data_IF_454017903422
#
_entry.id   IF_454017903422
#
_cell.length_a   1.000
_cell.length_b   1.000
_cell.length_c   1.000
_cell.angle_alpha   90.00
_cell.angle_beta   90.00
_cell.angle_gamma   90.00
#
_symmetry.space_group_name_H-M   'P 1'
#
loop_
_entity.id
_entity.type
_entity.pdbx_description
1 polymer ?
#
# COMPACT_ATOMS: atom_id res chain seq x y z
N UNK A 1 -1.45 33.85 33.68
CA UNK A 1 -1.65 32.49 33.21
C UNK A 1 -2.01 33.28 31.82
N UNK A 2 -1.69 33.67 30.98
CA UNK A 2 -1.82 34.81 29.67
C UNK A 2 -3.10 33.40 28.82
N UNK A 3 -2.73 32.73 29.13
CA UNK A 3 -4.09 31.66 28.06
C UNK A 3 -5.13 30.93 28.82
N UNK A 4 -4.88 31.00 29.96
CA UNK A 4 -6.13 30.65 31.12
C UNK A 4 -6.71 32.19 30.81
N UNK A 5 -6.41 33.31 31.19
CA UNK A 5 -7.31 34.32 31.66
C UNK A 5 -7.91 34.87 30.45
N UNK A 6 -7.29 34.78 29.47
CA UNK A 6 -8.10 35.03 28.07
C UNK A 6 -9.09 34.26 28.11
N UNK A 7 -9.12 32.93 28.06
CA UNK A 7 -10.12 31.98 27.87
C UNK A 7 -11.23 31.86 28.71
N UNK A 8 -11.00 32.64 30.30
CA UNK A 8 -11.61 32.95 31.29
C UNK A 8 -12.72 34.60 30.94
N UNK A 9 -11.80 35.22 30.24
CA UNK A 9 -12.31 36.30 30.21
C UNK A 9 -13.48 36.57 28.65
N UNK A 10 -13.35 35.64 28.02
CA UNK A 10 -14.25 35.62 26.90
C UNK A 10 -14.55 33.88 26.82
N UNK A 11 -15.35 33.77 27.02
CA UNK A 11 -15.78 32.34 27.46
C UNK A 11 -16.05 31.70 26.46
N UNK A 12 -17.54 32.81 25.40
CA UNK A 12 -17.67 32.90 24.05
C UNK A 12 -16.40 32.57 22.47
N UNK A 13 -15.75 32.88 23.42
CA UNK A 13 -14.09 32.45 22.00
C UNK A 13 -13.88 30.82 22.48
N UNK A 14 -13.45 30.67 23.48
CA UNK A 14 -13.22 29.52 24.06
C UNK A 14 -14.53 28.29 23.41
N UNK A 15 -15.45 28.44 24.02
CA UNK A 15 -16.49 27.79 23.34
C UNK A 15 -16.64 27.20 21.93
N UNK A 16 -16.33 29.08 21.21
CA UNK A 16 -16.70 28.48 19.62
C UNK A 16 -15.40 27.64 19.20
N UNK A 17 -13.85 28.21 19.33
CA UNK A 17 -12.82 27.39 19.54
C UNK A 17 -12.90 25.04 19.75
N UNK A 18 -13.78 25.19 20.98
CA UNK A 18 -13.38 23.79 20.84
C UNK A 18 -14.95 23.38 20.25
N UNK A 19 -15.75 23.73 20.09
CA UNK A 19 -16.70 23.57 19.19
C UNK A 19 -16.33 22.87 17.41
N UNK A 20 -15.60 24.50 17.22
CA UNK A 20 -14.52 23.82 15.66
C UNK A 20 -13.71 22.62 15.76
N UNK A 21 -13.24 22.27 16.27
CA UNK A 21 -12.39 20.87 16.45
C UNK A 21 -13.15 19.99 17.05
N UNK A 22 -14.59 19.90 17.34
CA UNK A 22 -15.34 18.84 17.43
C UNK A 22 -16.03 18.94 16.34
N UNK A 23 -16.37 20.06 15.55
CA UNK A 23 -16.98 19.92 14.24
C UNK A 23 -16.01 18.86 12.83
N UNK A 24 -15.07 19.69 13.29
CA UNK A 24 -13.36 19.28 12.43
C UNK A 24 -13.48 17.58 12.86
N UNK A 25 -13.50 17.49 14.01
CA UNK A 25 -13.14 15.58 14.24
C UNK A 25 -14.52 15.09 14.01
N UNK A 26 -15.51 15.50 13.87
CA UNK A 26 -16.78 14.59 13.36
C UNK A 26 -16.91 14.42 11.71
N UNK A 27 -16.39 15.62 11.61
CA UNK A 27 -16.20 15.65 9.72
C UNK A 27 -15.41 14.72 9.43
N UNK A 28 -13.97 14.47 10.07
CA UNK A 28 -12.26 13.89 9.39
C UNK A 28 -13.13 12.32 10.10
N UNK A 29 -13.98 12.31 10.86
CA UNK A 29 -14.33 10.63 11.30
C UNK A 29 -14.91 9.71 10.24
N UNK A 30 -15.95 10.87 9.43
CA UNK A 30 -17.02 10.54 9.02
C UNK A 30 -16.41 10.40 7.71
N UNK A 31 -15.39 11.18 6.94
CA UNK A 31 -14.26 10.79 5.75
C UNK A 31 -13.63 9.74 5.76
N UNK A 32 -12.90 9.27 7.30
CA UNK A 32 -12.22 8.37 6.95
C UNK A 32 -12.58 6.84 6.70
N UNK A 33 -12.13 6.84 5.15
CA UNK A 33 -11.95 5.31 4.61
C UNK A 33 -11.31 4.52 5.67
N UNK A 34 -12.35 3.31 5.90
CA UNK A 34 -12.01 2.07 6.44
C UNK A 34 -11.82 1.02 5.31
N UNK A 35 -11.09 0.56 4.88
CA UNK A 35 -10.28 -0.51 3.80
C UNK A 35 -10.03 -1.53 4.44
N UNK A 36 -11.00 -2.70 4.37
CA UNK A 36 -11.08 -4.16 4.94
C UNK A 36 -9.95 -4.40 4.66
N UNK A 37 -9.23 -4.05 3.95
CA UNK A 37 -7.49 -5.04 3.66
C UNK A 37 -6.66 -3.56 3.48
N UNK A 38 -5.35 -3.43 4.28
CA UNK A 38 -4.16 -2.83 4.22
C UNK A 38 -4.37 -2.82 2.32
N UNK A 39 -4.20 -1.75 1.79
CA UNK A 39 -3.23 -1.57 0.49
C UNK A 39 -1.60 -2.28 0.77
N UNK A 40 -1.71 -3.65 0.40
CA UNK A 40 -0.25 -5.11 0.58
C UNK A 40 -0.27 -4.64 -1.16
N UNK A 41 0.92 -3.94 -1.55
CA UNK A 41 1.49 -4.57 -2.89
C UNK A 41 2.34 -5.39 -2.83
N UNK A 42 1.98 -6.61 -2.68
CA UNK A 42 2.35 -7.83 -2.66
C UNK A 42 3.51 -7.64 -3.46
N UNK A 43 4.85 -7.96 -3.66
CA UNK A 43 6.09 -7.51 -4.89
C UNK A 43 5.95 -8.85 -5.61
N UNK A 44 5.36 -9.58 -6.28
CA UNK A 44 5.39 -10.87 -6.92
C UNK A 44 5.23 -10.10 -8.65
N UNK A 45 6.09 -10.98 -9.51
CA UNK A 45 5.69 -10.81 -11.00
C UNK A 45 5.13 -12.42 -11.44
N UNK A 46 4.59 -12.70 -12.00
CA UNK A 46 4.25 -13.74 -12.70
C UNK A 46 4.55 -13.63 -14.20
N UNK A 47 5.56 -14.92 -14.89
CA UNK A 47 5.70 -15.08 -16.34
C UNK A 47 4.77 -16.40 -16.26
N UNK A 48 4.05 -15.89 -17.73
CA UNK A 48 3.33 -17.38 -17.95
C UNK A 48 3.76 -18.08 -19.35
N UNK A 49 4.79 -18.90 -19.93
CA UNK A 49 4.72 -18.97 -21.15
C UNK A 49 4.33 -20.38 -21.42
N UNK A 50 3.65 -20.40 -22.80
CA UNK A 50 3.19 -21.97 -23.39
C UNK A 50 3.37 -21.80 -24.31
N UNK A 51 4.37 -23.12 -24.68
CA UNK A 51 4.69 -23.99 -25.79
C UNK A 51 4.02 -25.41 -25.96
N UNK A 52 2.70 -25.42 -26.86
CA UNK A 52 2.22 -26.64 -27.05
C UNK A 52 2.90 -27.68 -27.98
N UNK A 53 2.95 -29.17 -27.40
CA UNK A 53 3.77 -30.16 -28.28
C UNK A 53 5.23 -30.22 -27.75
N UNK A 54 5.72 -29.31 -26.81
CA UNK A 54 6.96 -29.52 -26.21
C UNK A 54 6.69 -30.63 -25.33
N UNK A 55 7.76 -31.61 -24.67
CA UNK A 55 8.01 -32.22 -23.28
C UNK A 55 8.39 -31.66 -22.70
N UNK A 56 8.80 -31.70 -21.10
CA UNK A 56 8.69 -30.92 -19.69
C UNK A 56 10.38 -30.74 -19.90
N UNK A 57 11.32 -31.57 -20.39
CA UNK A 57 12.55 -31.27 -20.51
C UNK A 57 12.93 -29.81 -21.73
N UNK A 58 12.06 -29.92 -22.84
CA UNK A 58 12.10 -29.11 -23.89
C UNK A 58 11.53 -27.68 -23.16
N UNK A 59 10.61 -27.64 -22.44
CA UNK A 59 10.28 -26.13 -22.13
C UNK A 59 11.20 -25.34 -21.04
N UNK A 60 11.83 -26.49 -20.01
CA UNK A 60 12.96 -26.30 -18.65
C UNK A 60 13.98 -25.51 -19.69
N UNK A 61 14.89 -26.71 -20.83
CA UNK A 61 15.73 -26.05 -21.53
C UNK A 61 15.84 -24.75 -22.52
N UNK A 62 14.64 -24.53 -23.04
CA UNK A 62 14.58 -23.63 -24.34
C UNK A 62 14.05 -22.32 -23.98
N UNK A 63 12.93 -22.40 -22.94
CA UNK A 63 12.19 -21.44 -22.40
C UNK A 63 12.57 -21.00 -21.24
N UNK A 64 12.41 -22.11 -19.93
CA UNK A 64 12.04 -22.02 -18.44
C UNK A 64 13.83 -21.11 -18.13
N UNK A 65 14.92 -21.86 -19.21
CA UNK A 65 16.39 -21.12 -18.63
C UNK A 65 16.63 -20.13 -19.25
N UNK A 66 16.44 -19.81 -20.09
CA UNK A 66 16.03 -18.36 -20.89
C UNK A 66 15.89 -17.18 -20.34
N UNK A 67 14.47 -17.65 -19.81
CA UNK A 67 13.58 -16.41 -19.25
C UNK A 67 14.13 -16.18 -17.63
N UNK A 68 14.90 -17.46 -16.99
CA UNK A 68 15.71 -17.18 -15.65
C UNK A 68 16.86 -16.50 -15.52
N UNK A 69 17.17 -17.07 -17.14
CA UNK A 69 19.00 -15.90 -17.11
C UNK A 69 18.86 -14.42 -17.71
N UNK A 70 17.51 -14.12 -18.32
CA UNK A 70 17.52 -12.92 -18.29
C UNK A 70 16.55 -11.98 -17.06
N UNK A 71 16.01 -12.66 -15.83
CA UNK A 71 15.60 -12.01 -15.00
C UNK A 71 16.39 -11.87 -13.84
N UNK A 72 17.48 -13.13 -13.90
CA UNK A 72 18.61 -13.00 -12.53
C UNK A 72 19.34 -11.77 -12.80
N UNK A 73 19.79 -11.16 -14.08
CA UNK A 73 20.74 -9.81 -13.57
C UNK A 73 19.22 -8.83 -13.29
N UNK A 74 18.43 -8.98 -12.79
CA UNK A 74 17.25 -7.88 -12.27
C UNK A 74 17.85 -7.59 -10.72
N UNK A 75 18.03 -6.41 -10.60
CA UNK A 75 17.93 -5.92 -9.33
C UNK A 75 17.02 -5.60 -8.71
N UNK A 76 16.64 -6.43 -7.13
CA UNK A 76 15.67 -6.61 -6.48
C UNK A 76 14.85 -7.45 -6.18
N UNK A 77 15.42 -8.58 -7.07
CA UNK A 77 14.21 -9.78 -7.14
C UNK A 77 15.20 -10.80 -6.21
N UNK A 78 14.96 -11.27 -5.13
CA UNK A 78 15.03 -11.99 -4.12
C UNK A 78 14.97 -13.63 -3.89
N UNK A 79 13.73 -13.51 -5.01
CA UNK A 79 13.33 -15.75 -4.82
C UNK A 79 12.95 -15.36 -6.80
N UNK A 80 13.37 -16.72 -7.63
CA UNK A 80 12.65 -17.24 -8.76
C UNK A 80 12.23 -18.32 -8.71
N UNK A 81 11.19 -18.47 -8.95
CA UNK A 81 10.84 -20.17 -8.45
C UNK A 81 9.76 -20.39 -10.20
N UNK A 82 10.55 -21.53 -10.79
CA UNK A 82 9.97 -21.58 -11.99
C UNK A 82 9.38 -23.40 -11.97
N UNK A 83 7.77 -23.40 -12.67
CA UNK A 83 7.24 -24.81 -12.52
C UNK A 83 6.79 -25.11 -13.92
#
# INVERSE_FOLDING_TARGET
MKLADVSIKRPVFATMMIMSLIVLGLFSYRMLNVDLYPDVDIPYVVITTVLPGAGPEQIESDVTKIIEDAVNPVEGVDFIQST
#
